data_IF_297982834846
#
_entry.id   IF_297982834846
#
_cell.length_a   1.000
_cell.length_b   1.000
_cell.length_c   1.000
_cell.angle_alpha   90.00
_cell.angle_beta   90.00
_cell.angle_gamma   90.00
#
_symmetry.space_group_name_H-M   'P 1'
#
loop_
_entity.id
_entity.type
_entity.pdbx_description
1 polymer ?
#
# COMPACT_ATOMS: atom_id res chain seq x y z
N UNK A 1 24.65 6.91 6.58
CA UNK A 1 24.49 5.09 6.38
C UNK A 1 23.08 4.97 7.51
N UNK A 2 22.09 4.02 7.29
CA UNK A 2 21.03 3.41 8.00
C UNK A 2 21.66 2.78 8.90
N UNK A 3 21.20 2.42 10.22
CA UNK A 3 21.94 1.60 11.43
C UNK A 3 21.18 0.23 11.88
N UNK A 4 20.00 0.14 10.40
CA UNK A 4 19.36 -1.13 10.78
C UNK A 4 19.90 -1.99 10.68
N UNK A 5 19.40 -3.22 11.23
CA UNK A 5 20.12 -4.58 11.47
C UNK A 5 19.50 -5.40 9.93
N UNK A 6 20.32 -6.09 9.46
CA UNK A 6 20.09 -6.53 8.27
C UNK A 6 18.52 -7.64 8.12
N UNK A 7 18.42 -8.15 9.26
CA UNK A 7 17.38 -8.91 9.73
C UNK A 7 15.86 -8.11 9.52
N UNK A 8 16.47 -6.98 9.94
CA UNK A 8 15.27 -5.76 9.89
C UNK A 8 14.77 -5.43 8.31
N UNK A 9 15.99 -5.46 7.89
CA UNK A 9 15.45 -5.01 6.52
C UNK A 9 14.47 -6.32 5.30
N UNK A 10 15.62 -7.47 6.17
CA UNK A 10 14.87 -8.89 5.41
C UNK A 10 13.33 -9.03 5.79
N UNK A 11 13.35 -8.23 6.76
CA UNK A 11 11.99 -8.66 7.69
C UNK A 11 10.78 -7.77 6.81
N UNK A 12 11.42 -6.11 6.22
CA UNK A 12 10.72 -5.31 5.56
C UNK A 12 10.13 -6.00 4.35
N UNK A 13 11.38 -6.31 3.78
CA UNK A 13 11.35 -7.18 2.15
C UNK A 13 10.22 -8.32 2.17
N UNK A 14 9.86 -9.25 3.15
CA UNK A 14 9.22 -9.86 2.70
C UNK A 14 7.41 -9.24 3.32
N UNK A 15 7.49 -8.29 3.95
CA UNK A 15 6.35 -7.85 4.76
C UNK A 15 6.01 -6.88 3.14
N UNK A 16 6.81 -6.01 2.62
CA UNK A 16 6.18 -5.78 1.36
C UNK A 16 5.42 -6.49 0.60
N UNK A 17 6.35 -7.99 0.05
CA UNK A 17 6.22 -8.90 -0.71
C UNK A 17 4.58 -9.66 -0.23
N UNK A 18 4.41 -10.01 1.01
CA UNK A 18 3.09 -9.80 1.34
C UNK A 18 1.99 -9.11 1.77
N UNK A 19 2.39 -8.21 1.28
CA UNK A 19 1.10 -7.02 1.20
C UNK A 19 0.79 -6.63 -0.01
N UNK A 20 1.82 -6.65 -1.17
CA UNK A 20 1.70 -6.72 -2.72
C UNK A 20 0.89 -8.07 -2.82
N UNK A 21 1.25 -9.25 -2.60
CA UNK A 21 0.08 -10.22 -2.87
C UNK A 21 -0.96 -10.30 -2.54
N UNK A 22 -1.47 -10.04 -1.31
CA UNK A 22 -2.70 -9.40 -0.39
C UNK A 22 -3.59 -8.05 -1.19
N UNK A 23 -2.83 -7.45 -1.90
CA UNK A 23 -3.35 -6.46 -2.93
C UNK A 23 -4.11 -7.35 -3.86
N UNK A 24 -3.22 -7.56 -4.78
CA UNK A 24 -3.77 -8.60 -5.74
C UNK A 24 -5.03 -9.41 -5.92
N UNK A 25 -5.38 -10.00 -4.49
CA UNK A 25 -5.92 -10.57 -3.70
C UNK A 25 -7.27 -10.20 -3.48
N UNK A 26 -7.28 -8.83 -3.05
CA UNK A 26 -8.56 -7.91 -2.50
C UNK A 26 -8.83 -7.16 -4.16
N UNK A 27 -7.69 -6.73 -4.97
CA UNK A 27 -8.40 -6.11 -5.99
C UNK A 27 -9.38 -7.42 -6.65
N UNK A 28 -8.75 -8.65 -7.03
CA UNK A 28 -9.38 -9.69 -7.66
C UNK A 28 -10.90 -10.08 -6.79
N UNK A 29 -11.02 -9.78 -5.87
CA UNK A 29 -12.59 -10.26 -5.03
C UNK A 29 -13.29 -8.49 -5.37
N UNK A 30 -12.82 -7.77 -5.52
CA UNK A 30 -13.89 -6.59 -5.61
C UNK A 30 -14.09 -6.31 -7.39
N UNK A 31 -12.77 -7.02 -8.42
CA UNK A 31 -13.42 -6.89 -9.86
C UNK A 31 -14.53 -8.13 -9.99
N UNK A 32 -13.97 -9.13 -9.09
CA UNK A 32 -15.05 -10.51 -8.97
C UNK A 32 -16.47 -9.71 -8.61
N UNK A 33 -16.49 -8.64 -7.24
CA UNK A 33 -18.26 -8.50 -7.25
C UNK A 33 -18.65 -7.87 -8.14
N UNK A 34 -17.72 -6.74 -8.87
CA UNK A 34 -17.96 -5.98 -9.84
C UNK A 34 -18.88 -6.61 -11.00
N UNK A 35 -17.96 -7.68 -11.85
CA UNK A 35 -18.78 -8.47 -12.15
C UNK A 35 -20.20 -9.62 -12.12
N UNK A 36 -20.13 -9.72 -10.97
CA UNK A 36 -21.32 -10.20 -10.19
C UNK A 36 -22.79 -9.42 -10.18
N UNK A 37 -22.26 -8.21 -9.92
CA UNK A 37 -23.24 -7.20 -10.08
C UNK A 37 -24.38 -7.63 -10.99
N UNK A 38 -25.71 -7.46 -10.79
CA UNK A 38 -26.31 -7.07 -11.54
C UNK A 38 -26.91 -6.73 -12.87
N UNK A 39 -26.72 -6.81 -13.87
CA UNK A 39 -26.90 -5.82 -14.46
C UNK A 39 -28.01 -4.84 -15.16
N UNK A 40 -29.05 -5.75 -14.55
CA UNK A 40 -30.66 -4.96 -14.68
C UNK A 40 -30.56 -3.55 -13.76
N UNK A 41 -29.80 -3.49 -12.14
CA UNK A 41 -29.26 -2.43 -11.63
C UNK A 41 -28.55 -1.51 -11.88
N UNK A 42 -27.31 -1.92 -12.46
CA UNK A 42 -25.83 -1.66 -13.03
C UNK A 42 -25.50 -1.97 -14.16
N UNK A 43 -26.13 -1.03 -15.08
CA UNK A 43 -26.09 -0.95 -16.82
C UNK A 43 -24.72 -0.82 -17.70
N UNK A 44 -23.86 -0.35 -16.75
CA UNK A 44 -22.60 0.31 -17.30
C UNK A 44 -21.74 -0.72 -17.24
N UNK A 45 -20.56 -1.08 -17.92
CA UNK A 45 -19.39 -2.03 -18.02
C UNK A 45 -19.04 -2.30 -16.37
N UNK A 46 -18.51 -3.11 -16.03
CA UNK A 46 -17.74 -3.37 -14.58
C UNK A 46 -16.79 -3.04 -14.68
N UNK A 47 -16.32 -1.87 -13.50
CA UNK A 47 -14.88 -1.52 -13.24
C UNK A 47 -14.29 -2.37 -13.55
N UNK A 48 -12.20 -1.85 -13.62
CA UNK A 48 -11.44 -2.53 -13.36
C UNK A 48 -10.29 -1.77 -12.68
N UNK A 49 -9.70 -1.79 -11.78
CA UNK A 49 -8.24 -1.81 -11.40
C UNK A 49 -7.19 -0.97 -12.35
N UNK A 50 -6.96 0.09 -12.24
CA UNK A 50 -5.34 0.56 -12.81
C UNK A 50 -4.45 0.49 -11.46
N UNK A 51 -3.03 0.28 -11.44
CA UNK A 51 -2.13 -0.05 -11.16
C UNK A 51 -0.85 0.60 -11.28
N UNK A 52 -0.97 1.65 -10.64
CA UNK A 52 0.07 2.71 -10.95
C UNK A 52 1.55 2.29 -9.73
N UNK A 53 2.78 1.83 -10.65
CA UNK A 53 3.67 2.17 -9.24
C UNK A 53 4.53 3.36 -9.43
N UNK A 54 4.96 3.37 -8.51
CA UNK A 54 5.08 4.70 -7.61
C UNK A 54 6.56 4.73 -6.23
N UNK A 55 7.45 5.71 -6.41
CA UNK A 55 8.53 6.03 -5.44
C UNK A 55 8.43 7.18 -4.78
N UNK A 56 8.78 7.16 -3.73
CA UNK A 56 9.19 9.01 -2.81
C UNK A 56 9.83 9.87 -3.32
N UNK A 57 9.63 11.16 -3.07
CA UNK A 57 10.65 12.02 -3.98
C UNK A 57 12.16 11.70 -3.35
N UNK A 58 12.37 11.17 -2.12
CA UNK A 58 13.79 10.88 -1.80
C UNK A 58 14.21 9.47 -2.61
N UNK A 59 13.72 9.55 -3.49
CA UNK A 59 14.37 8.19 -3.94
C UNK A 59 13.87 6.75 -3.14
N UNK A 60 14.20 6.75 -1.93
CA UNK A 60 13.75 5.47 -1.34
C UNK A 60 12.34 5.15 -0.56
N UNK A 61 11.96 4.33 -0.80
CA UNK A 61 10.67 3.57 -0.52
C UNK A 61 9.67 3.78 -1.71
N UNK A 62 8.33 3.48 -1.35
CA UNK A 62 7.17 3.29 -2.93
C UNK A 62 6.39 2.41 -2.50
N UNK A 63 5.59 2.09 -3.69
CA UNK A 63 4.81 0.87 -3.95
C UNK A 63 3.95 0.69 -4.69
N UNK A 64 2.93 0.20 -5.00
CA UNK A 64 1.42 0.44 -6.49
C UNK A 64 0.50 1.49 -5.45
N UNK A 65 -0.14 1.79 -5.89
CA UNK A 65 -1.15 2.70 -6.06
C UNK A 65 -2.53 1.50 -7.19
N UNK A 66 -3.41 0.99 -6.78
CA UNK A 66 -4.63 0.42 -7.01
C UNK A 66 -5.51 1.42 -7.42
N UNK A 67 -6.08 1.91 -8.14
CA UNK A 67 -7.57 2.67 -8.30
C UNK A 67 -8.32 2.37 -9.04
N UNK A 68 -9.80 2.30 -8.16
CA UNK A 68 -10.82 1.95 -9.05
C UNK A 68 -11.77 2.91 -9.22
N UNK A 69 -12.79 3.01 -10.59
CA UNK A 69 -13.97 3.37 -10.60
C UNK A 69 -14.82 2.25 -10.90
N UNK A 70 -16.15 2.28 -10.19
CA UNK A 70 -17.16 1.19 -11.16
C UNK A 70 -18.70 1.31 -10.82
N UNK A 71 -18.69 0.30 -11.67
CA UNK A 71 -20.79 0.56 -11.51
C UNK A 71 -21.12 -0.10 -9.80
N UNK A 72 -20.65 -1.16 -9.86
CA UNK A 72 -20.92 -1.60 -8.38
C UNK A 72 -20.35 -0.64 -6.57
N UNK A 73 -19.30 -0.33 -7.05
CA UNK A 73 -18.38 0.73 -6.02
C UNK A 73 -18.33 1.37 -7.14
N UNK A 74 -18.47 3.03 -6.50
CA UNK A 74 -17.98 4.42 -7.50
C UNK A 74 -16.80 4.52 -7.16
N UNK A 75 -15.79 4.15 -6.55
CA UNK A 75 -14.71 4.50 -5.95
C UNK A 75 -13.74 2.97 -4.75
N UNK A 76 -12.62 2.57 -5.53
CA UNK A 76 -12.39 2.37 -4.44
C UNK A 76 -10.89 2.38 -4.78
N UNK A 77 -9.81 2.48 -3.47
CA UNK A 77 -8.46 1.89 -3.43
C UNK A 77 -7.77 1.46 -2.52
N UNK A 78 -6.51 0.21 -3.83
CA UNK A 78 -5.60 -0.47 -2.46
C UNK A 78 -4.44 0.26 -2.71
N UNK A 79 -4.05 0.57 -1.73
CA UNK A 79 -2.57 0.86 -1.66
C UNK A 79 -1.04 -0.09 -0.51
N UNK A 80 -0.29 -0.20 -1.93
CA UNK A 80 0.82 -0.29 -1.01
C UNK A 80 1.84 0.32 -0.86
N UNK A 81 2.62 0.33 0.50
CA UNK A 81 4.12 1.07 0.70
C UNK A 81 4.84 0.28 1.42
N UNK A 82 6.39 0.41 1.10
CA UNK A 82 7.33 0.07 1.71
C UNK A 82 8.25 1.27 1.49
N UNK A 83 8.73 1.38 2.61
CA UNK A 83 9.88 2.32 3.08
C UNK A 83 11.42 2.38 4.67
N UNK A 84 12.26 2.75 3.88
CA UNK A 84 13.24 2.91 4.67
C UNK A 84 13.25 5.11 4.81
N UNK A 85 13.34 5.19 5.90
CA UNK A 85 13.60 6.35 6.29
C UNK A 85 14.08 6.75 7.84
N UNK A 86 14.11 8.25 8.29
CA UNK A 86 14.17 8.65 9.28
C UNK A 86 13.42 9.59 10.27
N UNK A 87 13.03 9.41 11.36
CA UNK A 87 12.03 10.41 11.53
C UNK A 87 12.50 11.80 11.68
N UNK A 88 12.02 12.84 11.57
CA UNK A 88 12.28 14.01 11.90
C UNK A 88 12.34 14.20 13.53
N UNK A 89 13.29 15.32 13.85
CA UNK A 89 13.74 15.33 15.19
C UNK A 89 12.51 16.14 16.29
N UNK A 90 11.26 16.86 15.89
CA UNK A 90 10.08 16.50 16.19
C UNK A 90 9.52 15.60 16.05
N UNK A 91 9.71 14.48 15.41
CA UNK A 91 8.67 13.23 15.05
C UNK A 91 9.31 12.34 16.56
N UNK A 92 10.80 12.18 16.18
CA UNK A 92 11.76 11.49 17.10
C UNK A 92 11.52 11.80 18.23
N UNK A 93 11.28 12.91 18.88
CA UNK A 93 10.79 13.12 20.12
C UNK A 93 9.75 12.61 20.50
N UNK A 94 9.00 12.17 20.12
CA UNK A 94 7.44 11.66 20.57
C UNK A 94 7.25 10.25 20.24
N UNK A 95 8.36 9.44 19.75
CA UNK A 95 8.62 8.01 19.46
C UNK A 95 9.33 7.22 20.20
N UNK A 96 9.03 6.27 20.76
CA UNK A 96 10.07 5.62 22.08
C UNK A 96 10.86 5.33 21.25
N UNK A 97 12.29 5.22 21.46
CA UNK A 97 13.80 5.06 21.17
C UNK A 97 13.93 5.70 19.90
N UNK A 98 13.30 6.45 19.60
CA UNK A 98 13.57 7.72 18.28
C UNK A 98 14.77 8.40 18.41
N UNK A 99 14.85 9.30 20.15
CA UNK A 99 16.05 9.65 20.25
C UNK A 99 17.15 9.58 20.65
N UNK A 100 17.61 7.97 20.08
CA UNK A 100 18.45 7.24 20.13
C UNK A 100 18.90 6.90 18.44
N UNK A 101 17.92 6.01 18.02
CA UNK A 101 18.13 5.84 16.66
C UNK A 101 16.74 6.09 16.09
N UNK A 102 16.43 7.27 15.37
CA UNK A 102 15.29 7.99 14.51
C UNK A 102 15.13 7.03 13.07
N UNK A 103 15.94 5.79 12.67
CA UNK A 103 15.82 5.23 11.29
C UNK A 103 14.53 4.11 11.71
N UNK A 104 13.76 3.87 10.66
CA UNK A 104 12.45 3.30 10.59
C UNK A 104 12.44 2.48 9.53
N UNK A 105 12.04 1.79 9.44
CA UNK A 105 11.47 0.72 8.16
C UNK A 105 9.39 0.66 8.43
N UNK A 106 9.25 1.14 7.16
CA UNK A 106 7.89 0.73 6.94
C UNK A 106 7.14 -0.29 5.57
N UNK A 107 6.63 -1.32 6.00
CA UNK A 107 5.59 -1.91 4.58
C UNK A 107 4.40 -1.85 5.49
N UNK A 108 3.47 -1.54 4.09
CA UNK A 108 2.07 -1.58 5.00
C UNK A 108 0.95 -1.46 3.26
N UNK A 109 -0.13 -1.75 4.08
CA UNK A 109 -1.32 -1.75 2.81
C UNK A 109 -2.70 -0.89 3.65
N UNK A 110 -3.33 -0.17 2.75
CA UNK A 110 -4.05 0.69 2.98
C UNK A 110 -5.39 0.08 1.53
N UNK A 111 -6.88 0.22 2.71
CA UNK A 111 -7.71 -0.07 1.75
C UNK A 111 -8.68 0.73 1.94
N UNK A 112 -9.38 1.37 0.62
CA UNK A 112 -10.75 1.91 1.05
C UNK A 112 -11.63 1.97 -0.15
N UNK A 113 -12.73 1.79 0.32
CA UNK A 113 -13.99 1.26 -0.74
C UNK A 113 -15.49 1.84 0.15
#
# INVERSE_FOLDING_TARGET
>A
MTTLPPEIEERRARTKEWFEALQLRIIAELERLEDEAHADLYPEPAGRFDMRPWTRDTGVGGGIGGHFTGRLFEKAAVHTSAATSRFSPEMAAQMPGADQDPSYVSASISLIV
#
